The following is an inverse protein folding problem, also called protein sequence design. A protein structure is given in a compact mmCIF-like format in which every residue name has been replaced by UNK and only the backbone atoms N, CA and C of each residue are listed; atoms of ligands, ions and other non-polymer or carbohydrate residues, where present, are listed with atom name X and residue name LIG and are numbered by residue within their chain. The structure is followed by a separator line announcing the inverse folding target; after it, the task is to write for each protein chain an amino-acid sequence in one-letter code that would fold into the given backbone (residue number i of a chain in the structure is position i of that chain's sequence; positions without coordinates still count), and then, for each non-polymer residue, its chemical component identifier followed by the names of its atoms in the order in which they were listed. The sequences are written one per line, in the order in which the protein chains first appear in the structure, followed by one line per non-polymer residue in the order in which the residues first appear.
data_IF_086492702722
#
_entry.id   IF_086492702722
#
_cell.length_a   1.000
_cell.length_b   1.000
_cell.length_c   1.000
_cell.angle_alpha   90.00
_cell.angle_beta   90.00
_cell.angle_gamma   90.00
#
_symmetry.space_group_name_H-M   'P 1'
#
loop_
_entity.id
_entity.type
_entity.pdbx_description
1 polymer ?
#
# COMPACT_ATOMS: atom_id res chain seq x y z
N UNK A 1 11.50 15.17 -1.45
CA UNK A 1 10.67 14.20 -1.35
C UNK A 1 10.10 13.62 0.28
N UNK A 2 9.07 13.22 0.24
CA UNK A 2 8.48 12.61 1.59
C UNK A 2 9.39 11.41 1.97
N UNK A 3 9.46 11.65 3.72
CA UNK A 3 10.18 10.81 4.04
C UNK A 3 9.76 9.10 4.12
N UNK A 4 10.01 8.21 4.49
CA UNK A 4 8.97 7.23 4.26
C UNK A 4 8.39 7.12 6.03
N UNK A 5 8.54 7.72 6.96
CA UNK A 5 8.12 7.81 7.93
C UNK A 5 6.44 8.95 7.81
N UNK A 6 7.19 10.13 6.75
CA UNK A 6 5.98 11.09 6.22
C UNK A 6 4.77 10.65 5.88
N UNK A 7 5.32 9.13 4.79
CA UNK A 7 4.07 8.31 4.15
C UNK A 7 3.17 7.67 5.09
N UNK A 8 3.84 6.75 5.96
CA UNK A 8 3.91 6.15 6.92
C UNK A 8 2.30 7.09 7.47
N UNK A 9 2.58 8.17 8.20
CA UNK A 9 2.29 9.15 9.28
C UNK A 9 0.95 9.73 8.17
N UNK A 10 0.83 9.60 6.81
CA UNK A 10 -0.20 10.04 6.29
C UNK A 10 -1.23 9.02 5.65
N UNK A 11 -1.10 8.14 6.04
CA UNK A 11 -2.11 6.22 6.02
C UNK A 11 -2.75 7.00 7.44
N UNK A 12 -4.10 6.77 7.18
CA UNK A 12 -5.63 6.58 7.79
C UNK A 12 -5.04 5.46 8.63
N UNK A 13 -5.42 5.20 9.96
CA UNK A 13 -5.99 4.36 10.92
C UNK A 13 -7.72 3.99 10.67
N UNK A 14 -7.61 2.46 9.72
CA UNK A 14 -9.35 2.61 9.56
C UNK A 14 -9.28 1.52 10.42
N UNK A 15 -10.59 1.53 11.68
CA UNK A 15 -10.78 0.26 12.71
C UNK A 15 -12.16 -0.35 12.15
N UNK A 16 -12.02 -0.87 11.24
CA UNK A 16 -13.22 -1.56 10.61
C UNK A 16 -12.69 -3.07 10.52
N UNK A 17 -13.65 -4.06 11.11
CA UNK A 17 -14.10 -5.37 11.14
C UNK A 17 -14.18 -5.95 9.91
N UNK A 18 -13.13 -6.07 8.79
CA UNK A 18 -13.33 -6.37 7.47
C UNK A 18 -12.30 -7.85 7.33
N UNK A 19 -12.57 -8.42 6.70
CA UNK A 19 -11.53 -9.97 5.93
C UNK A 19 -10.91 -9.21 5.35
N UNK A 20 -9.62 -10.25 4.88
CA UNK A 20 -8.92 -9.53 4.03
C UNK A 20 -9.81 -9.73 2.22
N UNK A 21 -10.57 -10.64 2.38
CA UNK A 21 -11.28 -10.33 0.77
C UNK A 21 -12.20 -9.28 0.85
N UNK A 22 -13.09 -9.13 2.12
CA UNK A 22 -13.69 -7.48 1.99
C UNK A 22 -12.81 -6.50 1.55
N UNK A 23 -11.58 -6.49 2.57
CA UNK A 23 -11.03 -5.39 2.15
C UNK A 23 -9.82 -5.35 0.82
N UNK A 24 -10.02 -6.28 0.20
CA UNK A 24 -9.77 -6.52 -1.43
C UNK A 24 -10.58 -5.91 -2.46
N UNK A 25 -12.03 -5.90 -1.87
CA UNK A 25 -12.99 -5.22 -2.54
C UNK A 25 -13.27 -4.20 -2.27
N UNK A 26 -12.84 -3.19 -1.24
CA UNK A 26 -12.62 -2.09 -1.48
C UNK A 26 -12.14 -1.37 -2.35
N UNK A 27 -12.81 0.44 -2.72
CA UNK A 27 -12.23 1.10 -3.80
C UNK A 27 -10.48 0.96 -3.95
N UNK A 28 -9.41 1.04 -4.75
CA UNK A 28 -7.82 1.26 -4.34
C UNK A 28 -7.74 2.43 -3.61
N UNK A 29 -7.96 3.67 -4.11
CA UNK A 29 -7.85 5.27 -3.33
C UNK A 29 -8.10 4.80 -1.73
N UNK A 30 -8.98 4.36 -0.90
CA UNK A 30 -9.27 3.77 0.32
C UNK A 30 -8.28 2.93 1.00
N UNK A 31 -7.59 1.88 -0.24
CA UNK A 31 -6.97 0.94 0.16
C UNK A 31 -5.75 2.07 0.44
N UNK A 32 -4.99 2.59 -0.57
CA UNK A 32 -3.87 3.62 -0.51
C UNK A 32 -3.26 4.20 0.44
N UNK A 33 -5.03 4.59 1.09
CA UNK A 33 -4.48 5.38 1.83
C UNK A 33 -5.04 5.02 3.96
N UNK A 34 -5.21 3.70 3.62
CA UNK A 34 -5.77 3.33 5.05
C UNK A 34 -4.07 2.75 5.63
N UNK A 35 -4.27 2.60 7.06
CA UNK A 35 -3.33 1.55 7.52
C UNK A 35 -4.50 1.02 8.19
N UNK A 36 -4.29 -0.85 7.74
CA UNK A 36 -5.93 -1.40 7.70
C UNK A 36 -4.92 -2.83 7.87
N UNK A 37 -5.28 -3.58 9.35
CA UNK A 37 -5.38 -4.87 9.28
C UNK A 37 -6.72 -5.76 9.54
N UNK A 38 -6.89 -7.04 8.63
CA UNK A 38 -7.90 -7.75 8.95
C UNK A 38 -8.52 -8.31 10.01
N UNK A 39 -9.54 -7.97 10.71
CA UNK A 39 -10.59 -8.31 11.52
C UNK A 39 -9.95 -7.62 12.75
N UNK A 40 -9.23 -6.41 13.18
CA UNK A 40 -9.05 -5.53 14.17
C UNK A 40 -9.86 -4.48 13.75
N UNK A 41 -10.76 -3.89 14.73
CA UNK A 41 -11.24 -2.64 14.58
C UNK A 41 -11.04 -2.07 16.17
N UNK A 42 -10.14 -2.15 16.56
CA UNK A 42 -9.95 -1.77 17.76
C UNK A 42 -8.74 -0.59 17.42
N UNK A 43 -8.90 0.91 17.54
CA UNK A 43 -7.90 1.39 16.63
C UNK A 43 -6.70 2.17 17.98
N UNK A 44 -6.68 1.67 18.92
CA UNK A 44 -5.59 1.65 19.79
C UNK A 44 -4.50 0.66 19.23
N UNK A 45 -4.87 -0.84 18.75
CA UNK A 45 -4.20 -1.59 18.44
C UNK A 45 -3.31 -1.64 17.09
N UNK A 46 -4.24 -0.89 16.19
CA UNK A 46 -4.09 -0.51 14.91
C UNK A 46 -2.72 0.67 15.22
N UNK A 47 -2.89 1.64 16.02
CA UNK A 47 -2.24 2.70 16.32
C UNK A 47 -1.24 1.99 16.68
N UNK A 48 -0.73 0.72 17.62
CA UNK A 48 0.50 0.42 17.65
C UNK A 48 1.26 -0.24 16.99
N UNK A 49 0.52 -1.53 16.04
CA UNK A 49 1.23 -1.88 14.80
C UNK A 49 1.92 -0.88 13.97
N UNK A 50 0.89 0.12 13.79
CA UNK A 50 1.30 1.71 12.75
C UNK A 50 2.75 1.99 13.85
N UNK A 51 2.87 2.54 14.82
CA UNK A 51 4.03 2.74 15.85
C UNK A 51 5.15 1.68 15.88
N UNK A 52 5.27 0.36 15.65
CA UNK A 52 5.99 -0.38 15.25
C UNK A 52 6.67 -0.59 13.85
N UNK A 53 5.77 -0.57 12.71
CA UNK A 53 6.33 0.18 11.84
C UNK A 53 6.90 1.22 11.59
N UNK A 54 7.11 2.34 12.35
CA UNK A 54 7.37 3.45 12.09
C UNK A 54 8.59 3.12 12.99
N UNK A 55 8.99 2.39 14.03
CA UNK A 55 10.21 2.28 14.52
C UNK A 55 11.13 1.11 13.28
N UNK A 56 10.27 0.13 12.83
CA UNK A 56 11.09 -0.50 11.94
C UNK A 56 11.64 0.54 10.89
N UNK A 57 11.36 1.34 10.09
CA UNK A 57 11.60 2.14 9.01
C UNK A 57 12.57 3.41 9.49
N UNK A 58 12.72 3.49 10.82
CA UNK A 58 13.32 4.51 11.42
C UNK A 58 14.14 4.28 11.90
N UNK A 59 14.45 2.80 11.85
CA UNK A 59 15.48 2.27 12.27
C UNK A 59 15.75 2.28 14.37
N UNK A 60 14.96 2.61 14.78
CA UNK A 60 14.98 2.69 16.32
C UNK A 60 14.22 1.40 16.55
N UNK A 61 13.46 0.51 15.78
CA UNK A 61 13.15 -1.07 16.35
C UNK A 61 13.95 -1.74 14.84
N UNK A 62 14.40 -3.49 15.90
CA UNK A 62 14.75 -4.39 14.87
C UNK A 62 13.07 -4.78 14.55
N UNK A 63 12.81 -6.03 14.34
CA UNK A 63 11.79 -6.62 13.43
C UNK A 63 11.69 -7.44 14.53
N UNK A 64 12.28 -7.90 15.48
CA UNK A 64 11.98 -8.65 16.89
C UNK A 64 11.48 -7.72 17.64
N UNK A 65 12.35 -6.58 17.64
CA UNK A 65 11.86 -5.57 19.51
C UNK A 65 10.39 -4.81 18.77
N UNK A 66 10.20 -4.74 17.48
CA UNK A 66 8.91 -4.06 16.70
C UNK A 66 7.67 -5.09 17.67
N UNK A 67 7.91 -6.93 17.51
CA UNK A 67 7.33 -8.09 17.23
C UNK A 67 6.97 -7.76 19.28
N UNK A 68 7.99 -7.76 19.56
CA UNK A 68 7.82 -7.90 21.39
C UNK A 68 7.37 -6.69 21.43
N UNK A 69 7.20 -5.39 21.51
CA UNK A 69 6.61 -4.54 22.04
C UNK A 69 4.84 -4.18 21.42
N UNK A 70 4.47 -4.99 20.27
CA UNK A 70 3.33 -5.44 19.79
C UNK A 70 2.78 -6.48 20.98
N UNK A 71 3.42 -7.74 21.37
CA UNK A 71 3.33 -8.43 22.27
C UNK A 71 2.95 -8.00 23.62
N UNK A 72 3.96 -7.38 24.25
CA UNK A 72 3.41 -6.61 25.54
C UNK A 72 2.68 -5.66 25.32
N UNK A 73 2.03 -4.82 24.17
CA UNK A 73 1.18 -4.61 24.23
C UNK A 73 0.02 -5.23 24.50
N UNK A 74 -0.56 -6.25 23.25
CA UNK A 74 -1.54 -7.10 23.59
C UNK A 74 -1.62 -7.75 24.89
N UNK A 75 -0.51 -8.05 25.54
CA UNK A 75 -1.32 -8.41 26.80
C UNK A 75 -1.41 -7.58 28.06
N UNK A 76 -0.40 -6.67 27.63
CA UNK A 76 -1.51 -5.30 28.75
C UNK A 76 -2.66 -4.94 28.44
N UNK A 77 -3.34 -4.89 27.30
CA UNK A 77 -4.84 -4.54 27.30
C UNK A 77 -5.93 -5.86 27.01
N UNK A 78 -4.71 -6.98 27.77
CA UNK A 78 -5.51 -8.12 27.94
C UNK A 78 -6.32 -8.71 26.74
N UNK A 79 -5.73 -8.48 25.36
CA UNK A 79 -6.14 -9.11 24.43
C UNK A 79 -6.45 -10.60 24.56
N UNK A 80 -7.33 -11.01 23.53
CA UNK A 80 -8.28 -12.44 23.89
C UNK A 80 -8.15 -12.38 22.06
N UNK A 81 -7.58 -13.61 21.95
CA UNK A 81 -7.97 -14.52 20.27
C UNK A 81 -9.19 -14.67 20.25
N UNK A 82 -10.01 -14.19 18.76
CA UNK A 82 -11.25 -15.33 18.84
C UNK A 82 -11.04 -16.82 18.96
N UNK A 83 -12.52 -16.70 19.54
CA UNK A 83 -12.65 -18.20 20.29
C UNK A 83 -12.05 -19.28 18.57
N UNK A 84 -11.69 -20.29 19.02
CA UNK A 84 -11.09 -21.19 18.16
C UNK A 84 -10.16 -21.11 17.19
N UNK A 85 -9.39 -19.61 17.38
CA UNK A 85 -8.39 -19.04 16.73
C UNK A 85 -7.31 -18.91 17.37
N UNK A 86 -6.91 -19.12 18.89
CA UNK A 86 -5.49 -19.22 19.39
C UNK A 86 -4.04 -19.93 18.28
N UNK A 87 -3.51 -19.46 18.31
CA UNK A 87 -1.98 -20.21 17.91
C UNK A 87 -2.38 -19.62 15.91
N UNK A 88 -3.77 -18.89 15.63
CA UNK A 88 -3.94 -19.16 14.04
C UNK A 88 -3.44 -18.03 13.57
N UNK A 89 -3.50 -17.88 11.96
CA UNK A 89 -3.16 -16.31 11.77
C UNK A 89 -4.03 -15.41 12.02
N UNK A 90 -5.22 -15.65 12.96
CA UNK A 90 -5.74 -14.50 13.05
C UNK A 90 -5.60 -14.19 14.70
N UNK A 91 -5.06 -14.54 15.33
CA UNK A 91 -4.22 -14.70 16.49
C UNK A 91 -3.33 -13.13 16.57
N UNK A 92 -3.17 -12.43 17.02
CA UNK A 92 -2.48 -11.18 16.76
C UNK A 92 -0.80 -11.03 17.23
N UNK A 93 -1.09 -12.54 18.99
CA UNK A 93 0.01 -12.56 18.79
C UNK A 93 1.08 -13.47 18.57
N UNK A 94 0.70 -13.96 17.41
CA UNK A 94 1.58 -15.37 16.97
C UNK A 94 2.54 -14.50 15.92
N UNK A 95 3.60 -14.93 15.82
CA UNK A 95 4.84 -14.50 14.97
C UNK A 95 4.60 -14.22 13.37
N UNK A 96 3.54 -15.23 13.16
CA UNK A 96 3.02 -14.97 11.66
C UNK A 96 2.24 -14.33 11.30
N UNK A 97 1.51 -13.64 12.04
CA UNK A 97 0.60 -12.51 12.00
C UNK A 97 1.19 -11.25 12.52
N UNK A 98 2.02 -10.90 12.88
CA UNK A 98 2.65 -10.00 13.58
C UNK A 98 3.93 -9.60 12.50
N UNK A 99 4.55 -10.80 11.52
CA UNK A 99 5.41 -10.60 10.37
C UNK A 99 4.46 -10.16 9.15
N UNK A 100 3.89 -10.79 8.93
CA UNK A 100 2.55 -10.47 7.64
C UNK A 100 2.02 -9.20 7.74
N UNK A 101 1.57 -8.27 8.82
CA UNK A 101 1.31 -7.44 9.41
C UNK A 101 2.60 -6.12 8.97
N UNK A 102 3.47 -6.39 9.67
CA UNK A 102 4.50 -5.29 9.88
C UNK A 102 4.98 -5.19 8.15
N UNK A 103 5.65 -6.61 7.91
CA UNK A 103 6.40 -6.32 6.60
C UNK A 103 5.94 -6.04 5.19
N UNK A 104 4.22 -6.27 5.58
CA UNK A 104 3.27 -6.11 4.56
C UNK A 104 2.98 -4.53 4.42
N UNK A 105 3.19 -3.78 5.47
CA UNK A 105 2.89 -2.20 5.99
C UNK A 105 4.52 -1.69 5.38
N UNK A 106 5.41 -2.07 5.95
CA UNK A 106 6.61 -1.51 5.54
C UNK A 106 6.78 -1.59 3.98
N UNK A 107 6.41 -2.91 3.45
CA UNK A 107 6.61 -2.96 1.68
C UNK A 107 6.05 -2.17 1.14
N UNK A 108 4.68 -1.71 1.56
CA UNK A 108 3.99 -0.88 0.99
C UNK A 108 4.18 0.88 1.01
N UNK A 109 4.83 0.89 1.95
CA UNK A 109 5.22 2.55 2.51
C UNK A 109 6.32 2.56 1.34
N UNK A 110 7.59 1.71 1.20
CA UNK A 110 8.40 1.85 0.37
C UNK A 110 8.21 1.88 -1.23
N UNK A 111 7.16 0.76 -1.34
CA UNK A 111 6.64 0.90 -2.68
C UNK A 111 6.22 1.49 -3.18
N UNK A 112 5.35 2.08 -2.42
CA UNK A 112 4.72 3.80 -2.60
C UNK A 112 6.06 5.17 -2.93
N UNK A 113 6.93 4.95 -2.09
CA UNK A 113 7.76 5.68 -2.56
C UNK A 113 8.34 5.66 -3.03
N UNK A 114 8.43 4.31 -3.39
CA UNK A 114 9.48 4.22 -4.82
C UNK A 114 9.33 4.43 -6.22
N UNK A 115 7.38 4.14 -6.36
CA UNK A 115 6.29 4.73 -7.36
C UNK A 115 6.84 6.21 -7.55
N UNK A 116 6.39 7.15 -6.08
CA UNK A 116 7.07 8.68 -6.46
C UNK A 116 7.92 9.02 -7.06
N UNK A 117 9.09 8.57 -6.76
CA UNK A 117 10.75 8.74 -7.20
C UNK A 117 10.84 8.44 -8.46
N UNK A 118 10.08 7.66 -8.77
CA UNK A 118 10.07 7.40 -10.65
C UNK A 118 9.12 7.78 -11.19
N UNK A 119 8.41 8.12 -10.37
CA UNK A 119 7.09 9.24 -11.55
C UNK A 119 7.57 10.25 -12.31
N UNK A 120 7.40 10.08 -13.29
CA UNK A 120 8.11 11.48 -14.58
C UNK A 120 9.20 10.70 -14.68
N UNK A 121 9.99 10.07 -14.26
CA UNK A 121 11.53 10.19 -14.51
C UNK A 121 12.56 9.67 -15.41
N UNK A 122 12.82 10.61 -16.54
CA UNK A 122 13.22 10.16 -18.14
C UNK A 122 14.93 9.46 -17.90
N UNK A 123 15.58 9.56 -17.03
CA UNK A 123 16.53 8.86 -16.90
C UNK A 123 16.19 7.41 -16.44
N UNK A 124 15.02 7.40 -16.02
CA UNK A 124 14.53 5.67 -15.76
C UNK A 124 12.81 5.61 -15.69
N UNK A 125 12.55 5.59 -16.66
CA UNK A 125 11.25 5.37 -17.56
C UNK A 125 10.09 4.32 -17.16
N UNK A 126 11.17 3.23 -16.75
CA UNK A 126 10.84 1.65 -16.42
C UNK A 126 11.26 1.30 -15.70
N UNK A 127 10.79 0.68 -15.12
CA UNK A 127 10.83 -0.91 -14.23
C UNK A 127 11.02 -2.30 -14.49
N UNK A 128 11.75 -2.81 -13.71
CA UNK A 128 11.94 -4.22 -13.73
C UNK A 128 11.14 -5.09 -12.64
N UNK A 129 10.36 -6.34 -12.67
CA UNK A 129 10.11 -6.80 -12.07
C UNK A 129 10.87 -7.22 -11.62
N UNK A 130 11.15 -7.81 -10.23
CA UNK A 130 12.73 -8.60 -9.36
C UNK A 130 11.91 -9.20 -8.06
N UNK A 131 12.61 -10.51 -7.77
CA UNK A 131 12.68 -11.12 -6.44
C UNK A 131 13.88 -10.00 -5.64
N UNK A 132 13.19 -9.30 -4.70
CA UNK A 132 14.05 -8.55 -3.40
C UNK A 132 14.20 -9.72 -2.37
N UNK A 133 13.48 -10.73 -1.78
CA UNK A 133 13.21 -11.68 -0.74
C UNK A 133 13.56 -12.77 -1.32
N UNK A 134 13.90 -13.86 -0.78
CA UNK A 134 13.45 -14.91 -0.96
C UNK A 134 12.61 -15.65 0.22
N UNK A 135 11.83 -16.86 -0.95
CA UNK A 135 10.41 -17.21 0.36
C UNK A 135 10.56 -18.41 -0.30
N UNK A 136 9.95 -19.49 0.87
CA UNK A 136 9.79 -20.53 0.85
C UNK A 136 9.03 -21.52 -0.13
N UNK A 137 7.73 -20.73 -0.31
CA UNK A 137 6.76 -20.55 -1.43
C UNK A 137 6.82 -20.05 -2.63
N UNK A 138 7.56 -20.33 -3.90
CA UNK A 138 7.64 -18.87 -4.69
C UNK A 138 6.57 -19.49 -5.69
N UNK A 139 5.69 -18.63 -5.64
CA UNK A 139 5.01 -18.07 -6.79
C UNK A 139 5.38 -18.26 -8.27
N UNK A 140 4.48 -18.83 -9.11
CA UNK A 140 5.04 -18.00 -10.77
C UNK A 140 5.00 -16.74 -11.17
N UNK A 141 5.67 -15.77 -11.20
CA UNK A 141 5.62 -14.61 -11.23
C UNK A 141 5.71 -14.52 -13.19
N UNK A 142 6.37 -15.08 -13.52
CA UNK A 142 6.58 -14.99 -15.12
C UNK A 142 4.94 -15.34 -15.88
N UNK A 143 4.67 -16.52 -15.02
CA UNK A 143 2.94 -16.92 -15.75
C UNK A 143 2.35 -15.40 -15.26
N UNK A 144 2.30 -14.59 -14.34
CA UNK A 144 1.40 -13.86 -13.48
C UNK A 144 1.77 -12.73 -14.06
N UNK A 145 3.11 -12.44 -15.09
CA UNK A 145 3.29 -11.41 -15.84
C UNK A 145 2.85 -11.60 -16.85
N UNK A 146 2.49 -12.82 -17.58
CA UNK A 146 2.15 -12.71 -18.84
C UNK A 146 0.47 -12.69 -19.10
N UNK A 147 -0.09 -13.54 -18.09
CA UNK A 147 -1.83 -12.96 -17.34
C UNK A 147 -1.93 -11.61 -17.23
N UNK A 148 -1.32 -10.98 -16.56
CA UNK A 148 -1.23 -9.53 -16.40
C UNK A 148 -1.00 -8.51 -17.77
N UNK A 149 -0.01 -8.65 -18.88
CA UNK A 149 0.20 -8.42 -19.92
C UNK A 149 -0.66 -8.73 -20.59
N UNK A 150 -1.21 -9.70 -20.53
CA UNK A 150 -2.72 -10.02 -21.63
C UNK A 150 -3.80 -9.20 -21.62
N UNK A 151 -3.90 -8.81 -20.18
CA UNK A 151 -5.10 -8.43 -19.65
C UNK A 151 -5.18 -6.80 -19.96
N UNK A 152 -3.83 -6.32 -19.98
CA UNK A 152 -3.49 -4.57 -20.51
C UNK A 152 -3.29 -5.01 -21.73
N UNK A 153 -3.55 -5.59 -22.38
CA UNK A 153 -2.67 -5.32 -24.19
C UNK A 153 -1.32 -5.54 -24.68
N UNK A 154 -0.48 -5.39 -23.11
CA UNK A 154 0.91 -5.32 -23.49
C UNK A 154 1.31 -3.89 -23.54
N UNK A 155 0.04 -2.69 -23.40
CA UNK A 155 0.70 -1.44 -22.71
C UNK A 155 1.59 -0.99 -22.05
N UNK A 156 2.97 -0.37 -22.13
CA UNK A 156 3.96 -0.36 -22.51
C UNK A 156 4.61 -1.03 -21.19
N UNK A 157 4.77 -2.72 -21.45
CA UNK A 157 5.44 -3.32 -20.75
C UNK A 157 5.79 -4.55 -22.44
N UNK A 158 7.25 -5.14 -21.70
CA UNK A 158 8.30 -5.84 -22.21
C UNK A 158 7.28 -7.54 -22.28
N UNK A 159 6.72 -8.51 -22.69
CA UNK A 159 6.19 -9.53 -22.26
C UNK A 159 7.48 -10.82 -21.51
N UNK A 160 8.28 -10.68 -22.18
CA UNK A 160 9.74 -11.64 -21.97
C UNK A 160 10.28 -11.26 -20.60
N UNK A 161 10.69 -9.72 -20.77
CA UNK A 161 11.96 -9.30 -20.06
C UNK A 161 10.98 -8.89 -18.24
N UNK A 162 10.02 -9.22 -18.14
CA UNK A 162 8.82 -8.57 -16.66
C UNK A 162 9.34 -7.17 -16.88
N UNK A 163 9.59 -6.08 -17.73
CA UNK A 163 9.98 -5.09 -18.15
C UNK A 163 8.68 -3.54 -18.32
N UNK A 164 8.21 -2.78 -17.34
CA UNK A 164 7.19 -2.17 -18.04
C UNK A 164 7.37 -0.72 -17.63
N UNK A 165 6.60 0.65 -18.08
CA UNK A 165 6.94 1.95 -17.79
C UNK A 165 6.70 2.25 -16.72
N UNK A 166 6.85 3.29 -15.45
CA UNK A 166 6.85 3.71 -14.26
C UNK A 166 4.57 3.53 -14.32
N UNK A 167 3.94 3.87 -15.33
CA UNK A 167 2.61 4.33 -15.45
C UNK A 167 2.17 2.99 -15.86
N UNK A 168 2.53 1.78 -16.71
CA UNK A 168 1.63 1.07 -17.33
C UNK A 168 1.36 0.45 -16.34
N UNK A 169 -0.41 -0.03 -16.72
CA UNK A 169 -1.08 -0.62 -16.03
C UNK A 169 -0.95 -1.65 -15.71
N UNK A 170 0.02 -2.67 -16.02
CA UNK A 170 0.51 -4.09 -15.82
C UNK A 170 0.63 -4.07 -14.32
N UNK A 171 1.08 -2.69 -13.75
CA UNK A 171 1.86 -2.87 -12.26
C UNK A 171 0.32 -3.18 -11.45
N UNK A 172 -0.39 -2.32 -11.88
CA UNK A 172 -2.25 -2.47 -10.75
C UNK A 172 -2.35 -4.08 -11.47
N UNK A 173 -2.50 -4.52 -12.61
CA UNK A 173 -3.08 -5.88 -13.19
C UNK A 173 -2.27 -7.10 -12.51
N UNK A 174 -1.34 -6.86 -12.39
CA UNK A 174 -0.26 -7.50 -11.52
C UNK A 174 -0.79 -7.51 -9.80
N UNK A 175 -1.53 -6.57 -9.13
CA UNK A 175 -1.45 -6.50 -7.88
C UNK A 175 -2.56 -7.11 -7.30
N UNK A 176 -2.62 -7.97 -5.91
CA UNK A 176 -3.45 -8.50 -5.78
C UNK A 176 -4.67 -7.45 -4.64
N UNK A 177 -3.54 -6.24 -4.77
CA UNK A 177 -4.16 -4.97 -3.97
C UNK A 177 -4.51 -3.78 -4.89
N UNK A 178 -4.92 -4.25 -6.30
CA UNK A 178 -4.90 -3.21 -7.30
C UNK A 178 -4.22 -2.18 -7.56
N UNK A 179 -2.86 -1.90 -6.23
CA UNK A 179 -2.12 -0.79 -6.53
C UNK A 179 -0.59 -1.03 -7.49
N UNK A 180 -0.37 0.22 -7.79
CA UNK A 180 0.88 -0.26 -9.17
C UNK A 180 2.28 0.36 -8.62
N UNK A 181 2.47 -0.56 -7.05
CA UNK A 181 3.84 -0.56 -6.61
C UNK A 181 3.60 -1.84 -5.41
N UNK A 182 4.45 -2.53 -5.11
CA UNK A 182 4.53 -3.39 -4.48
C UNK A 182 4.40 -3.13 -2.89
N UNK A 183 4.40 -3.99 -2.45
CA UNK A 183 4.05 -5.37 -2.59
C UNK A 183 3.02 -5.93 -3.44
N UNK A 184 3.27 -6.92 -4.23
CA UNK A 184 1.90 -7.27 -5.60
C UNK A 184 1.16 -8.22 -4.69
N UNK A 185 1.44 -9.02 -3.98
CA UNK A 185 0.87 -9.84 -2.89
C UNK A 185 1.51 -10.09 -1.31
N UNK A 186 0.60 -10.45 -0.25
CA UNK A 186 0.92 -10.58 0.79
C UNK A 186 2.35 -11.68 0.43
N UNK A 187 3.28 -12.00 1.27
CA UNK A 187 4.74 -12.61 1.34
C UNK A 187 5.11 -12.64 0.31
N UNK A 188 5.16 -11.77 -1.39
CA UNK A 188 5.69 -12.13 -2.57
C UNK A 188 6.83 -12.25 -2.53
N UNK A 189 7.57 -11.62 -2.22
CA UNK A 189 9.04 -11.15 -1.97
C UNK A 189 9.79 -10.54 -3.01
N UNK A 190 8.86 -9.82 -3.71
CA UNK A 190 8.99 -9.15 -5.14
C UNK A 190 9.02 -7.54 -4.79
N UNK A 191 9.56 -6.84 -5.69
CA UNK A 191 9.88 -5.53 -5.83
C UNK A 191 10.37 -4.78 -7.00
N UNK A 192 10.76 -3.79 -7.40
CA UNK A 192 11.26 -3.05 -9.02
C UNK A 192 12.53 -2.88 -8.36
N UNK A 193 12.63 -3.01 -9.91
CA UNK A 193 14.54 -2.22 -10.09
C UNK A 193 14.08 -1.32 -11.49
N UNK A 194 14.87 -0.05 -11.11
CA UNK A 194 14.57 0.96 -12.47
C UNK A 194 15.59 0.51 -14.02
N UNK A 195 14.92 0.52 -14.31
CA UNK A 195 15.58 0.77 -15.74
C UNK A 195 16.07 1.81 -16.35
N UNK A 196 16.84 2.02 -17.31
CA UNK A 196 17.59 3.37 -18.04
C UNK A 196 17.11 3.23 -19.16
N UNK A 197 17.05 5.12 -19.55
CA UNK A 197 16.24 5.08 -20.93
C UNK A 197 16.72 4.45 -21.68
N UNK A 198 17.89 3.83 -22.10
CA UNK A 198 18.59 3.30 -22.95
C UNK A 198 18.32 1.83 -23.50
N UNK A 199 18.04 1.31 -22.23
CA UNK A 199 17.51 -0.34 -21.85
C UNK A 199 16.08 0.03 -22.34
N UNK A 200 15.16 1.22 -21.59
CA UNK A 200 13.90 0.83 -22.33
C UNK A 200 13.74 1.20 -23.52
N UNK A 201 14.37 1.71 -24.57
CA UNK A 201 14.38 2.33 -25.88
C UNK A 201 14.89 0.91 -26.16
N UNK A 202 15.95 0.22 -26.51
CA UNK A 202 16.04 -1.15 -26.54
C UNK A 202 15.04 -2.05 -26.52
N UNK A 203 14.30 -2.86 -25.39
CA UNK A 203 13.37 -3.09 -25.15
C UNK A 203 11.82 -2.54 -26.14
N UNK A 204 11.97 -1.33 -27.03
CA UNK A 204 11.10 -0.92 -27.83
C UNK A 204 9.98 0.22 -26.89
N UNK A 205 10.25 0.32 -25.31
CA UNK A 205 9.03 0.70 -24.45
C UNK A 205 9.31 2.47 -24.60
N UNK A 206 9.79 2.73 -24.95
CA UNK A 206 10.21 4.21 -25.24
C UNK A 206 10.99 4.91 -26.48
N UNK A 207 10.74 6.09 -27.17
CA UNK A 207 11.30 6.96 -28.37
C UNK A 207 11.64 7.93 -27.58
N UNK A 208 12.73 8.93 -28.20
CA UNK A 208 12.88 10.35 -28.11
C UNK A 208 12.05 11.24 -27.93
N UNK A 209 11.12 11.33 -28.42
CA UNK A 209 9.87 11.83 -29.00
C UNK A 209 9.14 11.47 -27.04
N UNK A 210 9.24 10.90 -26.88
CA UNK A 210 8.19 10.15 -25.34
C UNK A 210 8.54 11.07 -24.31
N UNK A 211 9.76 11.33 -24.52
CA UNK A 211 10.41 12.45 -23.11
C UNK A 211 10.10 13.66 -22.76
N UNK A 212 9.34 14.43 -22.81
CA UNK A 212 8.55 15.27 -22.84
C UNK A 212 7.07 14.81 -22.33
N UNK A 213 7.09 14.00 -22.57
CA UNK A 213 5.00 13.10 -22.01
C UNK A 213 5.60 12.79 -20.72
N UNK A 214 6.66 12.03 -20.39
CA UNK A 214 7.10 11.13 -19.07
C UNK A 214 7.41 12.05 -18.12
N UNK A 215 8.22 13.47 -18.73
CA UNK A 215 8.48 14.53 -17.47
C UNK A 215 7.27 14.51 -17.24
N UNK A 216 6.42 15.12 -17.95
CA UNK A 216 5.03 15.96 -17.61
C UNK A 216 3.75 14.92 -16.77
N UNK A 217 4.07 13.71 -16.61
CA UNK A 217 3.87 13.03 -15.37
C UNK A 217 4.13 13.05 -13.82
N UNK A 218 5.69 13.45 -13.94
CA UNK A 218 6.12 13.85 -12.65
C UNK A 218 5.81 15.21 -12.12
N UNK A 219 5.33 15.84 -12.68
CA UNK A 219 4.65 17.16 -12.49
C UNK A 219 2.97 17.09 -12.01
N UNK A 220 2.40 15.81 -12.41
CA UNK A 220 1.48 15.75 -11.98
C UNK A 220 1.42 14.79 -10.19
N UNK A 221 2.39 14.95 -9.50
CA UNK A 221 2.70 14.55 -8.25
C UNK A 221 1.69 14.79 -7.31
N UNK A 222 0.66 13.88 -6.70
CA UNK A 222 0.09 13.39 -6.22
C UNK A 222 0.39 14.79 -4.29
N UNK A 223 0.01 15.95 -4.48
CA UNK A 223 0.05 16.39 -2.91
C UNK A 223 -0.66 14.90 -1.98
N UNK A 224 0.38 14.65 -1.33
CA UNK A 224 -0.23 13.81 0.14
C UNK A 224 -1.09 14.65 0.76
N UNK A 225 -1.37 15.81 0.46
CA UNK A 225 -2.35 16.60 0.93
C UNK A 225 -3.89 15.72 0.59
N UNK A 226 -4.22 14.43 0.97
CA UNK A 226 -5.15 13.92 0.68
C UNK A 226 -6.28 14.40 1.14
N UNK A 227 -6.54 14.88 0.39
CA UNK A 227 -8.31 15.76 0.41
C UNK A 227 -8.99 13.88 0.24
N UNK A 228 -9.47 13.37 1.33
CA UNK A 228 -9.68 11.79 1.25
C UNK A 228 -11.34 12.60 1.66
N UNK A 229 -11.55 12.05 0.26
CA UNK A 229 -12.89 12.13 -0.45
C UNK A 229 -13.41 10.71 -0.75
N UNK A 230 -14.35 10.71 0.15
CA UNK A 230 -15.50 9.46 0.24
C UNK A 230 -16.75 9.48 -0.49
N UNK A 231 -17.01 9.00 -1.10
CA UNK A 231 -18.77 9.09 -1.57
C UNK A 231 -19.88 8.64 -0.50
N UNK A 232 -20.59 9.52 -0.31
CA UNK A 232 -21.43 9.34 0.73
C UNK A 232 -22.82 9.10 0.28
N UNK A 233 -23.16 8.87 -0.92
CA UNK A 233 -24.27 8.44 -1.51
C UNK A 233 -24.82 7.15 -1.30
N UNK A 234 -25.49 6.73 -0.36
CA UNK A 234 -26.52 5.64 0.39
C UNK A 234 -25.96 5.69 1.80
N UNK A 235 -25.07 6.67 2.08
CA UNK A 235 -24.78 7.11 3.64
C UNK A 235 -26.24 7.37 4.47
N UNK A 236 -26.74 6.90 5.57
CA UNK A 236 -28.21 7.43 6.17
C UNK A 236 -27.62 8.62 7.33
N UNK A 237 -28.30 9.45 7.48
CA UNK A 237 -28.11 10.97 8.29
C UNK A 237 -27.11 10.17 9.74
N UNK A 238 -27.85 8.86 10.68
CA UNK A 238 -26.82 8.57 11.75
C UNK A 238 -25.55 8.27 11.90
N UNK A 239 -25.19 7.42 10.69
CA UNK A 239 -24.21 6.64 9.92
C UNK A 239 -23.18 8.13 9.93
N UNK A 240 -23.79 9.32 8.96
CA UNK A 240 -22.42 10.21 8.78
C UNK A 240 -22.64 10.94 10.03
N UNK A 241 -23.42 11.00 11.21
CA UNK A 241 -23.21 12.20 12.60
C UNK A 241 -22.20 11.14 13.22
N UNK A 242 -22.37 9.66 13.28
CA UNK A 242 -21.18 8.60 14.06
C UNK A 242 -19.52 8.72 12.94
N UNK A 243 -19.99 9.06 11.68
CA UNK A 243 -19.04 9.48 11.31
C UNK A 243 -18.08 10.56 11.81
N UNK A 244 -18.63 11.72 11.96
CA UNK A 244 -18.39 13.05 12.37
C UNK A 244 -17.65 12.50 13.48
N UNK A 245 -18.82 12.33 14.75
CA UNK A 245 -18.22 11.76 15.79
C UNK A 245 -16.39 11.07 16.12
N UNK A 246 -16.61 10.22 15.54
CA UNK A 246 -15.42 9.08 15.41
C UNK A 246 -14.31 9.54 14.46
N UNK A 247 -14.53 10.42 13.89
CA UNK A 247 -13.80 11.42 13.07
C UNK A 247 -12.78 12.47 13.66
N UNK A 248 -13.56 12.64 14.73
CA UNK A 248 -13.46 14.49 15.85
C UNK A 248 -13.78 15.38 15.15
N UNK A 249 -14.65 15.66 14.16
CA UNK A 249 -15.36 16.39 12.92
C UNK A 249 -14.40 16.73 12.42
N UNK A 250 -13.59 15.94 12.07
CA UNK A 250 -12.68 16.13 10.86
C UNK A 250 -13.53 15.85 9.00
N UNK A 251 -14.22 14.33 9.17
CA UNK A 251 -14.60 13.99 8.12
C UNK A 251 -16.35 15.02 8.02
N UNK A 252 -16.24 16.02 6.91
CA UNK A 252 -17.45 16.62 6.70
C UNK A 252 -18.21 15.95 5.33
N UNK A 253 -19.26 16.52 5.13
CA UNK A 253 -20.39 16.29 4.08
C UNK A 253 -19.96 17.27 3.18
N UNK A 254 -19.64 17.11 2.24
CA UNK A 254 -19.16 18.00 1.17
C UNK A 254 -20.35 17.38 -0.62
N UNK A 255 -21.76 17.66 -0.23
CA UNK A 255 -22.43 17.15 -1.71
C UNK A 255 -22.83 15.81 -1.70
N UNK A 256 -22.35 15.04 -2.25
CA UNK A 256 -22.48 13.45 -2.33
C UNK A 256 -21.12 12.63 -1.62
N UNK A 257 -20.13 13.48 -1.37
CA UNK A 257 -18.52 13.06 -0.89
C UNK A 257 -18.64 13.45 0.75
N UNK A 258 -18.30 12.54 1.55
CA UNK A 258 -17.52 13.00 2.64
C UNK A 258 -16.27 13.47 2.09
N UNK A 259 -15.61 14.66 2.54
CA UNK A 259 -14.13 15.24 2.79
C UNK A 259 -13.50 15.44 4.11
N UNK A 260 -12.56 14.80 3.75
CA UNK A 260 -11.75 15.27 5.55
C UNK A 260 -11.04 16.24 5.49
N UNK A 261 -11.11 17.20 6.33
CA UNK A 261 -11.00 18.35 6.05
C UNK A 261 -9.16 18.01 7.11
N UNK A 262 -8.34 17.62 6.28
CA UNK A 262 -6.79 17.55 6.93
C UNK A 262 -6.52 18.80 7.84
N UNK A 263 -6.06 18.46 9.32
CA UNK A 263 -5.72 19.55 9.97
C UNK A 263 -4.03 19.48 9.35
N UNK A 264 -3.91 20.83 9.73
CA UNK A 264 -2.76 21.56 9.53
C UNK A 264 -1.94 20.74 10.95
N UNK A 265 -0.56 19.85 10.92
CA UNK A 265 0.06 19.67 11.56
C UNK A 265 0.58 21.04 12.36
N UNK A 266 0.45 21.16 13.66
CA UNK A 266 0.75 21.80 14.22
C UNK A 266 2.34 21.87 14.64
#
# INVERSE_FOLDING_TARGET
MPSLIDILNALKLLPVKLTAAQWEGMRADIRERAFFMALVDEAHILQEHRNAVKGMIGGSLSKTEAREAIGDYLASEGYQPPEGKEGTIQDLRTVQRQNLVLETNQAMVAGYAQQELFRGSVAFPAQRLVRIAERVEKRDWPSRWREAYALVGGEGASAQEMVALNDSPIWTALSRFDLPYPPYDYNSGMGRRPVSWDDARRLGLVKPEDAAAIAAQGRKRGSMNFGLQASAAGLDADVMAQVAVLSGGRAVKDGKSLVWKGGQAA
#
